data_IF_662563249132
#
_entry.id   IF_662563249132
#
_cell.length_a   1.000
_cell.length_b   1.000
_cell.length_c   1.000
_cell.angle_alpha   90.00
_cell.angle_beta   90.00
_cell.angle_gamma   90.00
#
_symmetry.space_group_name_H-M   'P 1'
#
loop_
_entity.id
_entity.type
_entity.pdbx_description
1 polymer ?
#
# COMPACT_ATOMS: atom_id res chain seq x y z
N UNK A 1 -21.97 -0.56 6.18
CA UNK A 1 -21.02 -1.79 5.73
C UNK A 1 -20.70 -2.14 4.83
N UNK A 2 -19.67 -1.44 3.67
CA UNK A 2 -20.19 -2.22 2.13
C UNK A 2 -18.64 -3.19 1.97
N UNK A 3 -18.12 -3.53 3.19
CA UNK A 3 -17.62 -5.20 2.93
C UNK A 3 -17.03 -5.57 4.69
N UNK A 4 -16.36 -6.47 3.96
CA UNK A 4 -15.68 -7.56 4.99
C UNK A 4 -14.60 -7.94 4.75
N UNK A 5 -12.98 -7.92 5.48
CA UNK A 5 -11.92 -8.56 5.46
C UNK A 5 -11.70 -9.54 6.89
N UNK A 6 -11.19 -10.67 6.55
CA UNK A 6 -11.20 -11.43 7.68
C UNK A 6 -9.72 -11.67 7.14
N UNK A 7 -8.94 -12.26 8.27
CA UNK A 7 -7.38 -13.05 8.00
C UNK A 7 -7.52 -14.26 8.84
N UNK A 8 -6.85 -15.14 8.81
CA UNK A 8 -6.68 -16.47 9.24
C UNK A 8 -5.42 -16.78 10.45
N UNK A 9 -6.02 -16.76 11.73
CA UNK A 9 -5.05 -17.23 12.68
C UNK A 9 -4.36 -18.49 12.52
N UNK A 10 -2.99 -18.58 12.04
CA UNK A 10 -2.34 -20.00 11.83
C UNK A 10 -1.72 -20.31 10.50
N UNK A 11 -1.80 -21.54 10.24
CA UNK A 11 -1.46 -22.23 9.08
C UNK A 11 -2.53 -22.20 7.79
N UNK A 12 -3.63 -21.86 7.98
CA UNK A 12 -4.86 -22.22 7.20
C UNK A 12 -4.77 -21.43 5.63
N UNK A 13 -5.29 -21.88 4.63
CA UNK A 13 -5.05 -20.90 3.73
C UNK A 13 -6.97 -21.12 3.70
N UNK A 14 -7.64 -19.54 2.74
CA UNK A 14 -6.68 -18.41 2.46
C UNK A 14 -6.24 -17.92 3.46
N UNK A 15 -5.29 -17.32 3.56
CA UNK A 15 -4.61 -16.00 5.04
C UNK A 15 -5.99 -15.06 4.76
N UNK A 16 -6.59 -14.44 3.83
CA UNK A 16 -7.78 -13.69 3.79
C UNK A 16 -8.94 -14.10 3.44
N UNK A 17 -10.18 -13.83 3.94
CA UNK A 17 -11.47 -13.76 2.86
C UNK A 17 -12.06 -12.32 3.46
N UNK A 18 -12.08 -12.35 2.00
CA UNK A 18 -12.97 -10.96 1.87
C UNK A 18 -13.73 -10.77 0.70
N UNK A 19 -15.04 -9.89 1.60
CA UNK A 19 -16.23 -10.00 0.94
C UNK A 19 -16.96 -8.35 0.79
N UNK A 20 -16.44 -7.70 -0.65
CA UNK A 20 -16.95 -6.23 -0.59
C UNK A 20 -17.34 -6.02 -1.59
N UNK A 21 -18.20 -4.87 -1.50
CA UNK A 21 -18.69 -4.00 -2.80
C UNK A 21 -17.28 -3.98 -4.14
N UNK A 22 -17.70 -3.55 -5.42
CA UNK A 22 -17.10 -3.43 -5.70
C UNK A 22 -16.52 -1.91 -6.05
N UNK A 23 -14.93 -1.54 -6.08
CA UNK A 23 -14.40 -0.22 -5.60
C UNK A 23 -14.33 0.03 -4.36
N UNK A 24 -14.89 -0.91 -3.17
CA UNK A 24 -14.27 -1.01 -1.76
C UNK A 24 -12.30 -0.73 -1.34
N UNK A 25 -12.25 0.02 -0.50
CA UNK A 25 -10.94 0.60 -0.18
C UNK A 25 -11.18 0.67 1.06
N UNK A 26 -10.12 0.18 1.73
CA UNK A 26 -10.16 0.09 3.60
C UNK A 26 -9.54 1.03 3.77
N UNK A 27 -10.09 1.87 5.00
CA UNK A 27 -9.84 2.97 5.66
C UNK A 27 -9.95 4.07 4.56
N UNK A 28 -10.67 4.15 3.47
CA UNK A 28 -10.46 5.53 2.64
C UNK A 28 -11.06 7.05 3.63
N UNK A 29 -12.62 6.62 4.84
CA UNK A 29 -13.10 7.63 5.05
C UNK A 29 -11.68 7.64 6.77
N UNK A 30 -10.59 7.40 6.64
CA UNK A 30 -10.25 7.64 7.93
C UNK A 30 -8.97 8.73 7.41
N UNK A 31 -8.78 9.15 5.52
CA UNK A 31 -8.24 9.62 5.52
C UNK A 31 -8.55 11.19 5.10
N UNK A 32 -9.01 11.88 6.68
CA UNK A 32 -9.30 12.84 6.90
C UNK A 32 -8.53 14.51 6.00
N UNK A 33 -8.80 15.73 6.26
CA UNK A 33 -8.17 16.96 5.86
C UNK A 33 -7.26 17.59 6.07
N UNK A 34 -6.74 16.75 7.68
CA UNK A 34 -5.20 16.96 7.91
C UNK A 34 -4.13 16.12 7.56
N UNK A 35 -4.34 15.83 6.43
CA UNK A 35 -3.53 14.63 5.89
C UNK A 35 -3.15 15.15 4.52
N UNK A 36 -1.76 15.21 4.35
CA UNK A 36 -1.63 16.00 2.88
C UNK A 36 -1.44 14.75 1.99
N UNK A 37 -1.04 13.28 2.30
CA UNK A 37 -1.07 12.49 1.60
C UNK A 37 -1.96 11.04 1.84
N UNK A 38 -1.83 9.97 1.03
CA UNK A 38 -2.32 8.54 1.78
C UNK A 38 -1.61 7.59 1.75
N UNK A 39 -1.23 7.11 2.10
CA UNK A 39 -0.28 5.79 2.28
C UNK A 39 -1.18 4.97 1.97
N UNK A 40 -1.04 3.89 0.51
CA UNK A 40 -1.99 3.07 -0.16
C UNK A 40 -1.10 2.00 -0.14
N UNK A 41 -1.85 0.53 0.43
CA UNK A 41 -0.98 -0.72 0.77
C UNK A 41 -1.81 -1.55 0.15
N UNK A 42 -1.46 -2.73 0.33
CA UNK A 42 -2.34 -3.88 -0.49
C UNK A 42 -3.10 -4.36 0.64
N UNK A 43 -2.67 -5.14 2.32
CA UNK A 43 -3.69 -5.37 3.57
C UNK A 43 -4.05 -4.62 4.35
N UNK A 44 -4.98 -4.87 4.91
CA UNK A 44 -5.91 -3.80 5.70
C UNK A 44 -4.79 -3.90 7.16
N UNK A 45 -3.68 -4.89 7.67
CA UNK A 45 -3.43 -4.94 8.68
C UNK A 45 -1.92 -3.80 8.37
N UNK A 46 -1.19 -4.16 7.06
CA UNK A 46 -0.28 -2.91 6.84
C UNK A 46 -0.88 -1.65 6.92
N UNK A 47 -1.79 -1.22 6.63
CA UNK A 47 -2.94 0.25 6.74
C UNK A 47 -3.00 0.59 8.03
N UNK A 48 -3.46 -0.12 8.67
CA UNK A 48 -3.94 0.04 9.95
C UNK A 48 -2.26 0.64 10.43
N UNK A 49 -1.36 -0.32 10.49
CA UNK A 49 0.39 0.38 11.00
C UNK A 49 0.27 1.88 10.94
N UNK A 50 0.09 2.40 9.49
CA UNK A 50 0.18 3.56 8.95
C UNK A 50 -0.61 4.30 8.77
N UNK A 51 -2.06 4.19 9.10
CA UNK A 51 -3.08 5.08 9.65
C UNK A 51 -3.77 5.44 7.82
N UNK A 52 -2.65 3.90 6.91
CA UNK A 52 -3.12 4.39 5.14
C UNK A 52 -4.58 3.75 4.98
N UNK A 53 -4.31 3.73 3.69
CA UNK A 53 -5.86 3.11 2.52
C UNK A 53 -5.41 1.01 2.23
N UNK A 54 -6.10 0.78 1.95
CA UNK A 54 -5.89 -0.63 1.44
C UNK A 54 -6.82 -1.43 0.45
N UNK A 55 -5.80 -1.74 -0.60
CA UNK A 55 -6.83 -2.17 -1.51
C UNK A 55 -7.70 -3.55 -1.46
N UNK A 56 -7.13 -4.49 -0.44
CA UNK A 56 -7.55 -5.51 0.32
C UNK A 56 -7.54 -6.58 -1.29
N UNK A 57 -6.45 -6.37 -1.84
CA UNK A 57 -6.21 -7.19 -2.91
C UNK A 57 -4.90 -6.68 -3.80
N UNK A 58 -4.17 -6.98 -4.61
CA UNK A 58 -2.86 -6.81 -5.55
C UNK A 58 -3.05 -6.10 -6.26
N UNK A 59 -4.17 -5.47 -7.03
CA UNK A 59 -4.69 -5.22 -7.85
C UNK A 59 -5.46 -3.73 -7.71
N UNK A 60 -5.37 -2.45 -8.97
CA UNK A 60 -5.76 -1.49 -8.71
C UNK A 60 -6.96 -1.47 -9.57
N UNK A 61 -7.93 -1.58 -9.11
CA UNK A 61 -9.58 -1.44 -9.85
C UNK A 61 -10.00 0.01 -10.22
N UNK A 62 -10.90 -0.14 -10.97
CA UNK A 62 -10.90 1.51 -11.84
C UNK A 62 -11.36 2.18 -11.07
N UNK A 63 -12.66 1.64 -9.82
CA UNK A 63 -13.32 2.25 -9.03
C UNK A 63 -12.73 2.43 -7.78
N UNK A 64 -11.89 1.92 -7.86
CA UNK A 64 -11.09 2.07 -6.37
C UNK A 64 -9.79 3.33 -6.63
N UNK A 65 -9.63 3.19 -8.13
CA UNK A 65 -8.94 4.40 -8.13
C UNK A 65 -9.41 5.84 -8.33
N UNK A 66 -11.05 5.51 -9.00
CA UNK A 66 -11.43 6.82 -9.12
C UNK A 66 -11.99 7.66 -7.27
N UNK A 67 -11.91 6.82 -6.52
CA UNK A 67 -12.04 6.89 -4.87
C UNK A 67 -11.04 7.42 -4.20
N UNK A 68 -10.00 6.94 -4.77
CA UNK A 68 -9.00 7.36 -4.50
C UNK A 68 -8.34 9.03 -4.85
N UNK A 69 -8.75 8.75 -6.47
CA UNK A 69 -8.32 10.22 -6.78
C UNK A 69 -8.99 11.43 -6.16
N UNK A 70 -10.32 10.85 -5.75
CA UNK A 70 -11.66 11.89 -4.95
C UNK A 70 -10.98 12.52 -3.61
N UNK A 71 -10.09 11.66 -3.16
CA UNK A 71 -9.35 12.04 -1.86
C UNK A 71 -8.50 14.01 -1.61
N UNK A 72 -8.10 14.46 -3.54
CA UNK A 72 -7.39 15.45 -3.31
C UNK A 72 -6.05 15.15 -2.71
N UNK A 73 -5.21 13.86 -2.60
CA UNK A 73 -4.53 13.76 -2.15
C UNK A 73 -3.32 13.58 -2.85
N UNK A 74 -2.27 13.43 -2.82
CA UNK A 74 -0.67 12.33 -3.04
C UNK A 74 -1.15 11.00 -2.76
N UNK A 75 -0.95 10.12 -3.24
CA UNK A 75 -1.28 9.11 -3.42
C UNK A 75 0.25 8.01 -3.32
N UNK A 76 0.61 7.83 -2.05
CA UNK A 76 2.25 6.80 -1.94
C UNK A 76 1.72 5.37 -1.87
N UNK A 77 1.71 4.88 -2.88
CA UNK A 77 1.78 3.31 -3.05
C UNK A 77 2.81 2.61 -2.74
N UNK A 78 2.70 2.06 -1.64
CA UNK A 78 3.76 0.91 -0.51
C UNK A 78 3.55 -0.37 -1.25
N UNK A 79 4.12 -1.21 -1.94
CA UNK A 79 3.79 -2.81 -2.41
C UNK A 79 4.35 -4.14 -1.35
N UNK A 80 3.97 -5.00 -1.31
CA UNK A 80 4.81 -6.29 -0.90
C UNK A 80 5.81 -6.33 -1.52
N UNK A 81 6.78 -6.73 -1.35
CA UNK A 81 8.48 -7.04 -1.76
C UNK A 81 8.31 -8.63 -2.75
N UNK A 82 7.40 -8.58 -3.22
CA UNK A 82 6.80 -10.09 -3.73
C UNK A 82 6.29 -9.31 -5.57
N UNK A 83 6.16 -10.88 -6.55
CA UNK A 83 5.79 -10.69 -7.60
C UNK A 83 4.76 -9.84 -7.58
N UNK A 84 3.82 -9.63 -6.78
CA UNK A 84 2.36 -9.12 -7.04
C UNK A 84 2.74 -7.30 -6.53
N UNK A 85 3.71 -7.42 -5.65
CA UNK A 85 3.93 -6.16 -5.31
C UNK A 85 4.52 -4.84 -6.63
N UNK A 86 5.52 -6.41 -7.56
CA UNK A 86 6.45 -5.66 -8.54
C UNK A 86 5.25 -4.69 -9.84
N UNK A 87 4.36 -5.76 -9.61
CA UNK A 87 3.03 -5.70 -10.75
C UNK A 87 1.78 -4.07 -10.58
N UNK A 88 1.99 -4.26 -9.17
CA UNK A 88 1.33 -2.98 -8.51
C UNK A 88 2.17 -1.95 -8.54
N UNK A 89 3.21 -1.70 -9.11
CA UNK A 89 4.28 -0.54 -9.27
C UNK A 89 3.77 -0.22 -10.66
N UNK A 90 3.63 -0.75 -11.52
CA UNK A 90 3.26 -0.65 -12.69
C UNK A 90 1.83 0.01 -12.86
N UNK A 91 1.27 -0.49 -12.12
CA UNK A 91 -0.62 0.20 -12.15
C UNK A 91 -0.32 1.66 -11.65
N UNK A 92 0.60 1.57 -10.63
CA UNK A 92 1.00 3.07 -9.76
C UNK A 92 1.15 4.11 -10.78
N UNK A 93 2.16 3.78 -11.36
CA UNK A 93 2.48 4.53 -12.53
C UNK A 93 1.64 5.21 -13.42
N UNK A 94 0.92 4.16 -13.99
CA UNK A 94 0.20 4.32 -15.37
C UNK A 94 -1.23 5.18 -14.61
N UNK A 95 -1.29 5.23 -13.26
CA UNK A 95 -2.41 6.25 -12.04
C UNK A 95 -1.69 7.53 -12.38
N UNK A 96 -0.10 7.83 -12.27
CA UNK A 96 0.53 9.28 -12.03
C UNK A 96 0.58 9.14 -10.73
N UNK A 97 0.41 7.98 -9.97
CA UNK A 97 0.84 8.33 -8.56
C UNK A 97 2.19 7.62 -8.20
N UNK A 98 2.56 8.25 -6.69
CA UNK A 98 3.72 8.13 -6.32
C UNK A 98 3.80 6.76 -5.30
N UNK A 99 5.09 6.41 -5.65
CA UNK A 99 5.30 5.18 -4.94
C UNK A 99 6.59 4.94 -4.11
N UNK A 100 6.12 4.54 -2.75
CA UNK A 100 7.10 4.30 -1.87
C UNK A 100 8.11 2.91 -2.01
N UNK A 101 9.46 2.34 -2.09
CA UNK A 101 9.95 1.15 -2.23
C UNK A 101 11.14 1.97 -1.30
N UNK A 102 11.19 2.10 0.13
CA UNK A 102 11.99 2.21 1.42
C UNK A 102 12.94 1.37 0.97
N UNK A 103 14.23 1.61 1.74
CA UNK A 103 15.69 1.20 1.65
C UNK A 103 15.46 0.50 3.35
N UNK A 104 14.51 -0.76 3.60
CA UNK A 104 14.67 -1.51 4.34
C UNK A 104 15.71 -2.74 4.46
N UNK A 105 16.00 -3.07 5.69
CA UNK A 105 16.63 -4.20 5.25
C UNK A 105 16.70 -5.60 4.56
N UNK A 106 17.18 -6.11 4.09
CA UNK A 106 16.79 -8.10 3.70
C UNK A 106 15.62 -8.52 4.30
N UNK A 107 14.99 -9.00 3.55
CA UNK A 107 14.03 -9.83 4.26
C UNK A 107 12.92 -9.37 4.96
N UNK A 108 12.72 -7.86 5.26
CA UNK A 108 11.48 -6.90 5.46
C UNK A 108 10.67 -6.83 3.75
N UNK A 109 9.10 -7.44 3.68
CA UNK A 109 9.15 -7.98 2.76
C UNK A 109 7.71 -6.73 2.64
N UNK A 110 6.89 -6.30 4.37
CA UNK A 110 6.04 -5.32 4.10
C UNK A 110 5.74 -4.90 5.24
N UNK A 111 5.10 -3.23 5.15
CA UNK A 111 5.01 -2.26 6.11
C UNK A 111 5.00 -3.27 7.57
N UNK A 112 4.44 -4.03 7.67
CA UNK A 112 3.94 -4.98 9.01
C UNK A 112 5.45 -5.62 9.69
N UNK A 113 5.92 -6.16 8.82
CA UNK A 113 7.26 -6.35 9.38
C UNK A 113 8.47 -4.92 9.23
N UNK A 114 8.44 -3.91 8.47
CA UNK A 114 8.78 -2.74 8.87
C UNK A 114 8.84 -2.17 10.35
N UNK A 115 7.48 -1.96 10.59
CA UNK A 115 6.81 -1.43 12.41
C UNK A 115 7.22 -2.31 12.90
N UNK A 116 7.45 -3.93 13.26
CA UNK A 116 7.68 -4.82 14.01
C UNK A 116 9.28 -4.49 14.17
N UNK A 117 9.91 -4.53 13.60
CA UNK A 117 11.53 -4.10 12.99
C UNK A 117 11.51 -2.65 13.54
N UNK A 118 11.14 -1.75 12.85
CA UNK A 118 11.85 -0.28 13.07
C UNK A 118 11.06 0.30 14.32
N UNK A 119 9.93 0.10 14.19
CA UNK A 119 8.74 0.96 15.45
C UNK A 119 8.12 1.49 14.22
N UNK A 120 6.84 2.22 14.34
CA UNK A 120 5.73 2.82 13.48
C UNK A 120 6.18 4.36 12.96
N UNK A 121 7.15 5.24 13.78
CA UNK A 121 7.69 6.49 13.28
C UNK A 121 8.78 5.98 12.49
N UNK A 122 9.91 5.43 12.44
CA UNK A 122 10.75 4.88 11.60
C UNK A 122 10.20 4.65 10.16
N UNK A 123 9.35 3.71 10.24
CA UNK A 123 8.76 3.42 8.91
C UNK A 123 7.80 4.19 8.33
N UNK A 124 7.32 5.13 8.97
CA UNK A 124 6.43 6.31 8.01
C UNK A 124 7.65 7.33 7.92
N UNK A 125 8.32 7.59 8.81
CA UNK A 125 9.51 8.61 8.16
C UNK A 125 10.42 7.94 6.47
N UNK A 126 10.61 6.63 6.86
CA UNK A 126 11.07 5.90 5.08
C UNK A 126 9.75 6.06 4.60
N UNK A 127 8.73 5.48 4.21
CA UNK A 127 7.96 5.60 3.27
C UNK A 127 7.53 6.84 2.65
N UNK A 128 7.35 7.95 3.92
CA UNK A 128 7.30 9.29 3.08
C UNK A 128 8.90 9.68 2.49
N UNK A 129 10.40 9.53 3.18
CA UNK A 129 11.07 10.08 2.17
C UNK A 129 11.92 9.37 1.08
N UNK A 130 10.77 8.17 0.78
CA UNK A 130 11.23 7.12 -0.50
C UNK A 130 9.93 7.41 -1.31
N UNK A 131 9.15 8.30 -1.51
CA UNK A 131 8.08 8.48 -1.91
C UNK A 131 8.50 9.53 -2.94
N UNK A 132 8.60 8.13 -4.52
CA UNK A 132 9.23 9.45 -5.60
C UNK A 132 7.71 9.39 -6.40
N UNK A 133 7.99 10.52 -7.62
CA UNK A 133 6.59 10.50 -8.95
C UNK A 133 7.20 9.99 -10.04
N UNK A 134 8.75 10.34 -10.55
CA UNK A 134 8.80 10.10 -11.56
C UNK A 134 9.19 8.68 -12.08
N UNK A 135 8.49 7.99 -13.34
CA UNK A 135 8.69 6.74 -13.47
C UNK A 135 9.61 5.92 -14.08
N UNK A 136 10.93 6.80 -14.07
CA UNK A 136 12.31 6.00 -14.59
C UNK A 136 13.03 6.01 -13.20
N UNK A 137 13.06 6.91 -12.36
CA UNK A 137 13.39 6.44 -11.18
C UNK A 137 12.61 5.79 -10.20
N UNK A 138 11.11 5.23 -10.38
CA UNK A 138 10.34 4.64 -9.51
C UNK A 138 11.24 3.23 -10.02
N UNK A 139 11.05 2.85 -11.46
CA UNK A 139 11.70 1.68 -12.49
C UNK A 139 13.36 1.41 -11.75
N UNK A 140 13.79 2.49 -11.59
CA UNK A 140 15.12 1.96 -11.35
C UNK A 140 15.33 1.78 -9.54
N UNK A 141 14.50 2.01 -9.09
CA UNK A 141 14.40 1.14 -7.28
C UNK A 141 13.88 0.03 -6.98
N UNK A 142 12.75 0.09 -8.30
CA UNK A 142 12.49 -1.29 -8.41
C UNK A 142 12.65 -2.40 -8.94
N UNK A 143 13.89 -2.40 -9.73
CA UNK A 143 14.57 -3.21 -9.74
C UNK A 143 15.77 -3.49 -8.94
N UNK A 144 16.28 -3.06 -7.85
CA UNK A 144 16.85 -3.14 -6.56
C UNK A 144 16.24 -4.15 -5.79
N UNK A 145 14.73 -3.30 -5.66
CA UNK A 145 13.82 -3.38 -4.36
C UNK A 145 13.47 -4.90 -4.23
N UNK A 146 13.12 -5.46 -5.22
CA UNK A 146 12.45 -6.70 -5.76
C UNK A 146 13.79 -7.63 -6.21
N UNK A 147 14.71 -7.62 -6.01
CA UNK A 147 15.70 -8.71 -6.55
C UNK A 147 15.98 -9.71 -5.21
#
# INVERSE_FOLDING_TARGET
IVGYTARTVGESKPKYLTDSQPGFVYGLDEQGHNKAFCILCEGPLDAIHVEGAALTGSDIGDAQALLLNRLGKDIYVVPDRDKAGSKLVEQAIDKGWHVSLPDWADGINDIGEAVEKYGRLYTLYSIVSAAESSPLKIRLKAKKWFT
#
